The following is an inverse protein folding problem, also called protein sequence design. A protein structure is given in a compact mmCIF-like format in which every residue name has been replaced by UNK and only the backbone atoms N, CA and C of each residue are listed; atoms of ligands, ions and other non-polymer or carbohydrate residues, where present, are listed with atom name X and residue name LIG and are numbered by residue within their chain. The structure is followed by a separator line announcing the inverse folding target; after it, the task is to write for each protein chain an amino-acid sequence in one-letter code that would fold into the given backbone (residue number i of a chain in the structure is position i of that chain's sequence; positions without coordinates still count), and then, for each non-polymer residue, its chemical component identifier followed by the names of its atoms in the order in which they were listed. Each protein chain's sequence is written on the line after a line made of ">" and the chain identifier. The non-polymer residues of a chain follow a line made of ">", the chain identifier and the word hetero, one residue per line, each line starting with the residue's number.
data_IF_911697602830
#
_entry.id   IF_911697602830
#
_cell.length_a   1.000
_cell.length_b   1.000
_cell.length_c   1.000
_cell.angle_alpha   90.00
_cell.angle_beta   90.00
_cell.angle_gamma   90.00
#
_symmetry.space_group_name_H-M   'P 1'
#
loop_
_entity.id
_entity.type
_entity.pdbx_description
1 polymer ?
#
# COMPACT_ATOMS: atom_id res chain seq x y z
N UNK A 1 -24.33 -71.62 -13.48
CA UNK A 1 -24.84 -70.56 -14.43
C UNK A 1 -23.99 -69.06 -14.64
N UNK A 2 -22.96 -68.87 -15.04
CA UNK A 2 -22.14 -67.79 -14.81
C UNK A 2 -23.81 -66.78 -15.71
N UNK A 3 -23.75 -65.86 -14.74
CA UNK A 3 -24.52 -64.78 -14.81
C UNK A 3 -23.51 -63.44 -15.96
N UNK A 4 -23.77 -63.02 -16.99
CA UNK A 4 -23.02 -62.82 -17.65
C UNK A 4 -23.56 -61.19 -17.57
N UNK A 5 -22.27 -60.51 -16.75
CA UNK A 5 -22.04 -58.91 -16.76
C UNK A 5 -23.08 -57.88 -17.79
N UNK A 6 -23.80 -56.86 -17.18
CA UNK A 6 -24.31 -56.59 -18.24
C UNK A 6 -22.98 -55.66 -19.41
N UNK A 7 -23.38 -55.40 -20.72
CA UNK A 7 -22.81 -54.80 -21.55
C UNK A 7 -22.60 -53.22 -20.69
N UNK A 8 -21.87 -52.61 -20.39
CA UNK A 8 -21.79 -51.07 -20.57
C UNK A 8 -21.91 -50.98 -21.50
N UNK A 9 -23.14 -49.52 -21.92
CA UNK A 9 -23.68 -48.78 -23.01
C UNK A 9 -22.40 -47.68 -23.37
N UNK A 10 -22.44 -48.28 -24.72
CA UNK A 10 -21.18 -47.28 -25.08
C UNK A 10 -21.08 -45.94 -24.75
N UNK A 11 -22.44 -45.24 -24.62
CA UNK A 11 -22.39 -44.03 -24.39
C UNK A 11 -22.18 -43.37 -23.10
N UNK A 12 -22.24 -44.31 -22.11
CA UNK A 12 -21.62 -44.46 -20.61
C UNK A 12 -19.96 -44.45 -20.55
N UNK A 13 -19.62 -45.46 -21.46
CA UNK A 13 -18.16 -45.19 -21.90
C UNK A 13 -17.22 -43.95 -22.38
N UNK A 14 -18.43 -43.53 -23.66
CA UNK A 14 -17.74 -41.82 -24.49
C UNK A 14 -17.32 -40.71 -23.46
N UNK A 15 -18.85 -41.13 -22.29
CA UNK A 15 -19.20 -39.93 -21.08
C UNK A 15 -17.76 -40.13 -20.00
N UNK A 16 -17.57 -41.17 -20.00
CA UNK A 16 -16.26 -41.45 -18.99
C UNK A 16 -14.97 -40.98 -19.42
N UNK A 17 -14.68 -41.27 -20.65
CA UNK A 17 -13.60 -40.44 -21.44
C UNK A 17 -13.60 -38.99 -21.37
N UNK A 18 -14.44 -38.61 -21.98
CA UNK A 18 -14.27 -37.48 -22.38
C UNK A 18 -14.62 -36.41 -20.85
N UNK A 19 -15.09 -37.13 -20.17
CA UNK A 19 -14.66 -36.35 -18.31
C UNK A 19 -13.20 -36.24 -17.52
N UNK A 20 -12.37 -37.48 -18.08
CA UNK A 20 -11.16 -38.05 -18.05
C UNK A 20 -10.11 -36.93 -18.80
N UNK A 21 -10.43 -36.63 -19.89
CA UNK A 21 -9.96 -35.87 -20.87
C UNK A 21 -10.49 -34.24 -20.25
N UNK A 22 -11.44 -33.92 -19.97
CA UNK A 22 -11.41 -32.50 -19.04
C UNK A 22 -10.91 -32.38 -17.69
N UNK A 23 -10.80 -33.45 -17.31
CA UNK A 23 -9.92 -33.47 -15.68
C UNK A 23 -8.34 -33.15 -16.06
N UNK A 24 -7.84 -34.23 -17.23
CA UNK A 24 -6.40 -33.96 -17.80
C UNK A 24 -6.26 -32.23 -18.20
N UNK A 25 -7.21 -32.06 -18.68
CA UNK A 25 -6.88 -30.46 -19.90
C UNK A 25 -7.28 -29.46 -18.05
N UNK A 26 -7.82 -29.78 -17.52
CA UNK A 26 -8.09 -28.86 -16.15
C UNK A 26 -6.73 -28.51 -14.96
N UNK A 27 -6.48 -30.09 -15.04
CA UNK A 27 -5.59 -30.47 -14.64
C UNK A 27 -3.67 -29.63 -14.84
N UNK A 28 -3.92 -30.20 -15.91
CA UNK A 28 -2.29 -29.72 -17.54
C UNK A 28 -3.01 -27.41 -17.01
N UNK A 29 -3.96 -27.31 -17.43
CA UNK A 29 -4.02 -25.52 -16.77
C UNK A 29 -3.80 -25.17 -15.73
N UNK A 30 -4.24 -25.74 -15.19
CA UNK A 30 -3.88 -25.50 -13.52
C UNK A 30 -2.16 -25.95 -13.09
N UNK A 31 -1.69 -26.24 -13.36
CA UNK A 31 -0.14 -26.95 -13.42
C UNK A 31 0.90 -25.50 -14.06
N UNK A 32 0.63 -24.85 -15.10
CA UNK A 32 1.29 -23.94 -15.28
C UNK A 32 1.04 -22.69 -14.17
N UNK A 33 0.03 -22.23 -14.02
CA UNK A 33 0.11 -20.98 -13.55
C UNK A 33 0.23 -21.24 -11.63
N UNK A 34 0.70 -22.77 -11.56
CA UNK A 34 1.30 -22.69 -10.16
C UNK A 34 2.40 -22.86 -9.92
N UNK A 35 3.42 -23.31 -10.93
CA UNK A 35 4.64 -23.29 -11.06
C UNK A 35 4.85 -22.17 -11.00
N UNK A 36 4.97 -20.99 -11.94
CA UNK A 36 4.46 -19.39 -12.22
C UNK A 36 4.29 -18.96 -10.95
N UNK A 37 3.45 -18.96 -9.96
CA UNK A 37 2.97 -18.71 -9.06
C UNK A 37 4.42 -19.03 -7.95
N UNK A 38 5.15 -19.94 -7.82
CA UNK A 38 6.00 -20.87 -6.66
C UNK A 38 6.91 -20.04 -7.14
N UNK A 39 7.32 -19.35 -8.99
CA UNK A 39 8.53 -18.94 -9.35
C UNK A 39 8.65 -17.21 -8.61
N UNK A 40 7.14 -16.51 -8.67
CA UNK A 40 6.72 -15.24 -8.30
C UNK A 40 7.35 -15.12 -6.77
N UNK A 41 6.47 -16.28 -5.87
CA UNK A 41 7.08 -15.99 -4.82
C UNK A 41 8.24 -16.00 -4.37
N UNK A 42 8.61 -16.96 -4.77
CA UNK A 42 10.76 -16.86 -4.32
C UNK A 42 11.03 -15.79 -4.49
N UNK A 43 10.66 -15.17 -6.12
CA UNK A 43 11.51 -13.59 -6.32
C UNK A 43 11.03 -12.75 -5.32
N UNK A 44 9.60 -13.08 -5.04
CA UNK A 44 9.15 -11.63 -3.49
C UNK A 44 10.12 -11.87 -2.47
N UNK A 45 9.61 -13.22 -2.08
CA UNK A 45 10.72 -13.19 -1.05
C UNK A 45 12.33 -13.10 -1.02
N UNK A 46 13.16 -13.17 -1.83
CA UNK A 46 14.37 -12.51 -2.24
C UNK A 46 14.44 -11.31 -2.28
N UNK A 47 13.44 -10.60 -2.70
CA UNK A 47 13.23 -8.79 -2.71
C UNK A 47 13.17 -8.42 -1.80
N UNK A 48 12.25 -9.34 -0.81
CA UNK A 48 11.63 -8.23 0.60
C UNK A 48 12.77 -8.20 1.45
N UNK A 49 13.55 -10.11 1.34
CA UNK A 49 14.89 -10.07 2.16
C UNK A 49 16.15 -9.02 2.15
N UNK A 50 16.13 -8.69 0.46
CA UNK A 50 16.75 -7.44 0.20
C UNK A 50 17.01 -6.13 0.42
N UNK A 51 15.19 -5.85 0.29
CA UNK A 51 14.85 -4.69 0.79
C UNK A 51 15.23 -4.38 2.61
N UNK A 52 14.55 -5.24 3.11
CA UNK A 52 15.05 -5.67 4.58
C UNK A 52 16.58 -5.06 5.08
N UNK A 53 17.33 -5.61 4.22
CA UNK A 53 18.70 -5.30 4.58
C UNK A 53 19.21 -4.04 4.41
N UNK A 54 18.84 -3.56 3.40
CA UNK A 54 19.11 -2.16 3.17
C UNK A 54 18.27 -1.03 3.50
N UNK A 55 17.52 -1.46 4.30
CA UNK A 55 16.67 -0.59 5.40
C UNK A 55 17.29 -0.79 6.77
N UNK A 56 17.91 -1.56 6.77
CA UNK A 56 18.66 -2.31 8.06
C UNK A 56 20.33 -0.86 8.06
N UNK A 57 20.66 -1.09 6.62
CA UNK A 57 21.95 -0.65 6.68
C UNK A 57 21.54 0.85 6.95
N UNK A 58 20.71 1.51 5.84
CA UNK A 58 20.10 2.79 6.15
C UNK A 58 19.91 3.36 7.08
N UNK A 59 19.21 2.84 8.12
CA UNK A 59 18.90 2.92 9.28
C UNK A 59 20.56 2.87 10.38
N UNK A 60 21.01 2.36 10.34
CA UNK A 60 22.69 2.09 10.81
C UNK A 60 23.62 3.32 10.28
N UNK A 61 22.89 4.27 10.11
CA UNK A 61 23.74 5.17 9.46
C UNK A 61 25.06 6.22 9.97
N UNK A 62 25.83 6.37 9.08
CA UNK A 62 27.08 7.24 8.97
C UNK A 62 27.54 7.94 9.98
N UNK A 63 28.46 8.39 10.74
CA UNK A 63 29.21 9.60 11.79
C UNK A 63 28.74 10.35 11.56
N UNK A 64 28.48 10.72 9.90
CA UNK A 64 28.57 12.31 9.42
C UNK A 64 26.86 12.80 9.64
N UNK A 65 26.23 12.79 10.26
CA UNK A 65 24.94 13.35 10.09
C UNK A 65 23.49 12.60 9.31
N UNK A 66 22.88 12.94 9.52
CA UNK A 66 21.29 12.60 8.61
C UNK A 66 21.06 12.78 7.66
N UNK A 67 21.34 12.15 6.39
CA UNK A 67 20.97 12.42 5.03
C UNK A 67 19.37 13.56 5.16
N UNK A 68 19.28 14.21 4.16
CA UNK A 68 18.12 15.42 4.20
C UNK A 68 16.70 14.27 3.85
N UNK A 69 15.57 14.78 4.10
CA UNK A 69 14.47 14.42 3.84
C UNK A 69 13.90 14.43 2.73
N UNK A 70 13.05 12.78 2.20
CA UNK A 70 12.96 13.01 0.64
C UNK A 70 11.01 12.70 1.04
N UNK A 71 10.80 12.40 1.73
CA UNK A 71 9.41 11.88 2.27
C UNK A 71 8.36 13.18 2.73
N UNK A 72 7.00 13.57 2.71
CA UNK A 72 6.85 13.98 3.61
C UNK A 72 5.03 12.74 3.33
N UNK A 73 4.70 13.44 4.50
CA UNK A 73 3.18 12.69 4.38
C UNK A 73 1.99 13.43 5.33
N UNK A 74 1.13 14.16 4.47
CA UNK A 74 0.62 15.29 4.82
C UNK A 74 -0.85 14.43 5.45
N UNK A 75 -1.33 14.77 6.42
CA UNK A 75 -2.72 14.80 7.13
C UNK A 75 -3.95 16.16 6.98
N UNK A 76 -5.17 15.72 6.69
CA UNK A 76 -5.73 16.62 6.72
C UNK A 76 -6.45 16.80 8.09
N UNK A 77 -6.26 17.99 8.86
CA UNK A 77 -6.71 18.15 10.36
C UNK A 77 -8.24 18.85 10.56
N UNK A 78 -8.03 19.67 9.37
CA UNK A 78 -9.46 20.81 9.84
C UNK A 78 -10.39 20.22 8.18
N UNK A 79 -11.55 21.10 8.79
CA UNK A 79 -13.06 20.53 7.71
C UNK A 79 -12.61 21.49 6.45
N UNK A 80 -14.36 21.25 5.64
CA UNK A 80 -13.99 22.81 4.66
C UNK A 80 -14.26 23.79 4.51
N UNK A 81 -15.36 24.17 5.93
CA UNK A 81 -15.57 25.36 6.37
C UNK A 81 -14.66 26.25 6.79
N UNK A 82 -14.91 27.37 6.38
CA UNK A 82 -13.99 28.76 6.86
C UNK A 82 -12.41 28.35 6.09
N UNK A 83 -12.28 27.63 4.83
CA UNK A 83 -11.52 27.32 4.20
C UNK A 83 -11.19 28.28 2.94
N UNK A 84 -10.75 29.26 2.62
CA UNK A 84 -10.42 30.07 1.29
C UNK A 84 -9.96 29.27 0.43
N UNK A 85 -10.85 29.89 -0.98
CA UNK A 85 -10.75 28.76 -2.15
C UNK A 85 -9.61 28.78 -2.82
N UNK A 86 -8.26 29.28 -2.51
CA UNK A 86 -7.19 28.92 -3.13
C UNK A 86 -6.49 27.79 -1.82
N UNK A 87 -6.65 27.75 -0.99
CA UNK A 87 -6.62 26.58 -0.27
C UNK A 87 -7.38 25.58 -0.10
N UNK A 88 -8.61 25.65 -0.68
CA UNK A 88 -9.39 24.53 -1.16
C UNK A 88 -9.24 23.76 -2.21
N UNK A 89 -8.41 24.94 -3.48
CA UNK A 89 -8.26 23.85 -4.63
C UNK A 89 -6.71 23.41 -4.58
N UNK A 90 -5.73 23.70 -3.57
CA UNK A 90 -4.75 23.43 -3.10
C UNK A 90 -5.13 21.90 -2.40
N UNK A 91 -5.76 21.57 -2.18
CA UNK A 91 -6.07 20.44 -1.08
C UNK A 91 -7.16 19.19 -1.92
N UNK A 92 -7.65 20.10 -2.74
CA UNK A 92 -8.06 19.34 -4.01
C UNK A 92 -7.13 18.48 -4.93
N UNK A 93 -6.14 18.98 -5.18
CA UNK A 93 -5.10 18.81 -6.20
C UNK A 93 -4.27 17.70 -5.31
N UNK A 94 -4.18 18.15 -4.02
CA UNK A 94 -3.27 17.08 -2.74
C UNK A 94 -4.35 16.04 -2.75
N UNK A 95 -5.45 15.64 -3.00
CA UNK A 95 -6.55 14.77 -3.18
C UNK A 95 -7.39 14.61 -1.55
N UNK A 96 -7.05 15.65 -0.54
CA UNK A 96 -6.98 15.86 0.34
C UNK A 96 -8.70 16.19 0.76
N UNK A 97 -9.63 15.64 0.52
CA UNK A 97 -10.96 16.01 0.53
C UNK A 97 -11.29 15.82 1.73
N UNK A 98 -11.43 14.44 2.77
CA UNK A 98 -11.67 14.52 3.61
C UNK A 98 -10.86 14.65 4.92
N UNK A 99 -11.66 15.00 6.17
CA UNK A 99 -10.58 15.29 7.45
C UNK A 99 -10.36 13.65 7.84
N UNK A 100 -8.95 13.76 8.01
CA UNK A 100 -8.06 12.66 8.57
C UNK A 100 -8.18 11.98 7.27
N UNK A 101 -7.95 12.57 5.97
CA UNK A 101 -7.51 11.80 4.63
C UNK A 101 -5.83 12.10 4.99
N UNK A 102 -4.64 11.25 4.20
CA UNK A 102 -3.53 11.21 4.44
C UNK A 102 -2.65 11.18 2.89
N UNK A 103 -1.88 11.77 2.40
CA UNK A 103 -0.94 11.58 1.46
C UNK A 103 0.20 11.78 1.61
N UNK A 104 1.32 10.59 0.19
CA UNK A 104 2.84 10.82 0.36
C UNK A 104 3.20 11.85 -0.17
N UNK A 105 3.83 12.55 0.38
CA UNK A 105 4.54 13.55 -0.99
C UNK A 105 5.71 14.21 -1.07
N UNK A 106 6.07 14.18 -2.36
CA UNK A 106 7.42 14.36 -2.44
C UNK A 106 8.05 16.08 -2.02
N UNK A 107 8.25 16.80 -0.74
CA UNK A 107 8.95 17.55 -0.74
C UNK A 107 9.52 18.51 -1.62
N UNK A 108 9.11 19.55 -2.13
CA UNK A 108 10.35 20.58 -2.61
C UNK A 108 11.38 21.11 -1.73
N UNK A 109 12.07 22.05 -1.83
CA UNK A 109 13.33 22.10 -0.84
C UNK A 109 13.13 22.89 0.20
N UNK A 110 11.99 23.26 0.45
CA UNK A 110 12.01 23.95 1.80
C UNK A 110 10.39 22.83 2.69
N UNK A 111 10.90 21.34 2.49
CA UNK A 111 9.71 20.68 3.68
C UNK A 111 10.58 19.70 3.69
N UNK A 112 10.83 19.56 5.78
CA UNK A 112 11.75 18.73 6.17
C UNK A 112 10.78 17.85 7.05
N UNK A 113 11.67 16.00 6.69
CA UNK A 113 11.80 15.38 7.58
C UNK A 113 10.31 14.67 8.15
N UNK A 114 10.34 13.81 8.90
CA UNK A 114 10.86 12.15 8.20
C UNK A 114 9.86 11.37 8.22
N UNK A 115 9.23 10.25 7.57
CA UNK A 115 7.62 9.21 7.68
C UNK A 115 8.95 7.97 7.72
N UNK A 116 9.72 7.43 7.72
CA UNK A 116 10.77 6.42 7.42
C UNK A 116 9.57 5.41 8.43
N UNK A 117 9.06 5.59 9.49
CA UNK A 117 8.48 4.29 10.26
C UNK A 117 7.11 4.07 10.08
N UNK A 118 6.43 4.52 9.56
CA UNK A 118 5.17 4.67 9.57
C UNK A 118 4.51 4.42 7.70
N UNK A 119 5.55 4.56 6.69
CA UNK A 119 5.06 4.24 5.64
C UNK A 119 4.70 2.48 5.27
N UNK A 120 5.21 1.74 6.36
CA UNK A 120 4.94 0.52 6.24
C UNK A 120 3.74 -0.08 6.51
N UNK A 121 3.33 0.19 8.16
CA UNK A 121 2.03 0.30 8.61
C UNK A 121 0.77 1.06 7.92
N UNK A 122 0.98 2.11 6.89
CA UNK A 122 -0.04 2.94 6.70
C UNK A 122 -0.57 2.08 5.31
N UNK A 123 0.29 1.49 4.33
CA UNK A 123 0.09 1.21 2.94
C UNK A 123 -0.36 -0.46 3.72
N UNK A 124 0.47 -1.04 4.66
CA UNK A 124 -0.53 -2.54 5.03
C UNK A 124 -1.89 -2.16 5.88
N UNK A 125 -2.30 -1.37 6.37
CA UNK A 125 -3.54 -1.21 6.95
C UNK A 125 -4.43 -0.26 6.10
N UNK A 126 -3.57 0.43 5.84
CA UNK A 126 -4.73 1.56 5.20
C UNK A 126 -4.50 1.98 3.28
N UNK A 127 -3.67 1.17 2.81
CA UNK A 127 -3.38 1.13 1.48
C UNK A 127 -4.58 -0.07 0.53
N UNK A 128 -5.42 1.47 0.14
CA UNK A 128 -5.68 0.91 -1.37
C UNK A 128 -5.68 1.56 -2.65
N UNK A 129 -5.13 1.42 -3.37
CA UNK A 129 -4.94 1.13 -4.69
C UNK A 129 -6.51 1.74 -5.69
N UNK A 130 -6.44 2.86 -6.60
CA UNK A 130 -6.99 2.84 -7.30
C UNK A 130 -6.72 2.02 -8.82
N UNK A 131 -7.65 1.18 -8.69
CA UNK A 131 -8.11 0.43 -10.03
C UNK A 131 -9.23 0.46 -11.01
N UNK A 132 -8.89 1.06 -11.81
CA UNK A 132 -10.05 1.22 -12.84
C UNK A 132 -11.43 2.59 -12.43
N UNK A 133 -10.79 3.17 -11.66
CA UNK A 133 -11.16 4.37 -10.76
C UNK A 133 -11.86 3.90 -9.69
N UNK A 134 -11.75 2.41 -9.11
CA UNK A 134 -12.02 2.17 -7.68
C UNK A 134 -11.23 2.01 -6.86
N UNK A 135 -11.71 2.25 -5.43
CA UNK A 135 -10.93 2.00 -4.82
C UNK A 135 -10.79 -0.09 -4.07
N UNK A 136 -9.91 -0.64 -4.62
CA UNK A 136 -9.56 -1.87 -4.14
C UNK A 136 -8.25 -1.77 -3.28
N UNK A 137 -8.38 -2.80 -2.36
CA UNK A 137 -7.65 -3.21 -1.23
C UNK A 137 -6.70 -3.91 -2.08
N UNK A 138 -5.06 -3.60 -1.71
CA UNK A 138 -3.78 -3.96 -2.19
C UNK A 138 -3.38 -5.59 -2.07
N UNK A 139 -2.92 -6.05 -2.72
CA UNK A 139 -2.14 -7.93 -2.17
C UNK A 139 -1.10 -7.88 -2.17
N UNK A 140 -0.40 -8.59 -1.40
CA UNK A 140 0.65 -9.12 -1.16
C UNK A 140 1.74 -8.57 -2.12
N UNK A 141 1.71 -9.12 -3.40
CA UNK A 141 2.70 -8.94 -4.49
C UNK A 141 3.32 -7.34 -4.78
N UNK A 142 1.98 -6.29 -4.83
CA UNK A 142 2.29 -4.74 -5.46
C UNK A 142 2.87 -4.63 -4.00
N UNK A 143 2.62 -5.14 -2.86
CA UNK A 143 2.66 -4.09 -1.36
C UNK A 143 4.46 -3.58 -1.62
N UNK A 144 4.83 -4.72 -1.58
CA UNK A 144 6.40 -5.03 -0.96
C UNK A 144 7.44 -3.60 -1.93
N UNK A 145 6.95 -3.84 -2.96
CA UNK A 145 7.76 -2.99 -4.36
C UNK A 145 7.39 -1.37 -4.03
N UNK A 146 6.13 -1.43 -4.07
CA UNK A 146 5.00 0.33 -3.88
C UNK A 146 5.71 0.72 -2.30
N UNK A 147 5.83 0.04 -1.15
CA UNK A 147 6.31 0.26 0.53
C UNK A 147 7.95 0.83 -0.07
N UNK A 148 8.97 -0.27 -1.16
CA UNK A 148 10.03 0.62 -1.37
C UNK A 148 10.29 1.89 -2.01
N UNK A 149 9.26 1.66 -2.99
CA UNK A 149 9.19 2.67 -4.12
C UNK A 149 9.21 3.98 -3.34
N UNK A 150 7.83 4.14 -2.10
CA UNK A 150 7.69 5.38 -1.73
C UNK A 150 8.52 5.56 -0.34
N UNK A 151 8.94 4.69 0.33
CA UNK A 151 10.05 4.84 1.73
C UNK A 151 11.50 5.65 0.68
N UNK A 152 11.97 5.11 -0.38
CA UNK A 152 13.25 5.62 -0.79
C UNK A 152 12.99 6.87 -1.80
N UNK A 153 11.59 6.84 -2.24
CA UNK A 153 11.62 8.20 -2.86
C UNK A 153 11.80 7.78 -3.83
N UNK A 154 11.66 6.32 -4.82
CA UNK A 154 12.40 5.91 -5.89
C UNK A 154 11.98 7.01 -7.26
N UNK A 155 12.49 6.42 -8.99
CA UNK A 155 12.13 7.23 -9.97
C UNK A 155 10.69 7.26 -10.31
N UNK A 156 9.61 5.85 -9.58
CA UNK A 156 8.41 6.01 -10.25
C UNK A 156 7.73 6.22 -8.90
N UNK A 157 7.54 6.87 -8.22
CA UNK A 157 7.55 7.46 -6.83
C UNK A 157 5.92 8.49 -7.35
N UNK A 158 6.19 8.76 -8.45
CA UNK A 158 5.07 10.10 -8.58
C UNK A 158 3.79 9.07 -9.33
N UNK A 159 4.37 7.86 -9.72
CA UNK A 159 3.45 6.86 -9.78
C UNK A 159 3.11 5.95 -9.37
N UNK A 160 3.57 5.55 -8.44
CA UNK A 160 3.27 4.90 -7.30
C UNK A 160 2.02 5.46 -6.29
N UNK A 161 2.47 6.73 -5.97
CA UNK A 161 1.81 7.29 -5.16
C UNK A 161 0.25 8.06 -5.41
N UNK A 162 0.78 8.26 -7.20
CA UNK A 162 -1.24 8.14 -7.98
C UNK A 162 -1.61 7.01 -7.88
N UNK A 163 -1.40 5.74 -7.88
CA UNK A 163 -1.63 4.88 -7.60
C UNK A 163 -2.64 4.52 -6.39
N UNK A 164 -1.63 5.54 -5.31
CA UNK A 164 -2.64 5.43 -3.88
C UNK A 164 -4.28 5.92 -3.68
N UNK A 165 -4.69 4.68 -3.20
CA UNK A 165 -6.09 5.65 -2.53
C UNK A 165 -5.45 6.79 -1.74
N UNK A 166 -5.88 8.24 -1.13
CA UNK A 166 -5.79 8.64 0.15
C UNK A 166 -6.01 7.94 0.90
N UNK A 167 -5.16 7.41 1.80
CA UNK A 167 -5.13 6.81 3.15
C UNK A 167 -6.49 7.62 4.23
N UNK A 168 -7.42 6.53 4.27
CA UNK A 168 -8.65 7.01 5.44
C UNK A 168 -8.45 6.80 7.11
N UNK A 169 -7.65 7.90 7.41
CA UNK A 169 -6.91 7.67 8.78
C UNK A 169 -8.21 7.07 9.96
N UNK A 170 -7.97 7.32 11.43
CA UNK A 170 -9.26 7.49 12.40
C UNK A 170 -9.13 8.89 12.85
N UNK A 171 -9.50 9.34 14.43
CA UNK A 171 -9.20 10.20 14.87
C UNK A 171 -8.09 9.88 15.83
N UNK A 172 -7.30 11.13 15.96
CA UNK A 172 -6.54 10.18 17.19
C UNK A 172 -6.75 10.05 18.27
N UNK A 173 -6.47 9.14 19.08
CA UNK A 173 -6.69 8.45 20.20
C UNK A 173 -5.73 9.55 21.30
N UNK A 174 -6.67 9.89 22.04
CA UNK A 174 -6.62 11.28 22.81
C UNK A 174 -6.72 12.55 22.84
N UNK A 175 -7.56 12.47 21.55
CA UNK A 175 -7.53 13.56 20.77
C UNK A 175 -6.59 14.48 20.11
N UNK A 176 -7.20 15.97 19.70
CA UNK A 176 -6.39 17.36 18.93
C UNK A 176 -6.62 18.01 20.16
N UNK A 177 -4.90 18.60 20.27
CA UNK A 177 -5.35 19.78 21.34
C UNK A 177 -6.16 21.11 20.32
N UNK A 178 -5.39 21.74 19.23
CA UNK A 178 -5.65 22.51 19.04
C UNK A 178 -5.94 22.87 17.02
N UNK A 179 -6.33 22.89 16.34
CA UNK A 179 -6.27 22.64 14.96
C UNK A 179 -5.83 23.61 14.08
N UNK A 180 -6.03 24.91 15.17
CA UNK A 180 -6.03 26.39 14.11
C UNK A 180 -4.59 27.07 13.97
N UNK A 181 -3.62 26.48 15.35
CA UNK A 181 -2.83 27.34 15.44
C UNK A 181 -1.68 26.34 15.29
N UNK A 182 0.03 26.72 15.61
CA UNK A 182 1.00 26.02 14.36
C UNK A 182 1.43 25.18 15.64
N UNK A 183 2.35 23.81 15.24
CA UNK A 183 2.47 23.12 15.74
C UNK A 183 3.36 23.66 16.85
N UNK A 184 4.91 24.69 16.58
CA UNK A 184 5.61 25.64 17.24
C UNK A 184 4.96 25.56 18.73
N UNK A 185 3.62 26.34 18.53
CA UNK A 185 3.18 27.45 19.29
C UNK A 185 2.55 26.77 20.53
N UNK A 186 2.55 24.50 20.36
CA UNK A 186 1.37 24.03 20.79
C UNK A 186 0.86 23.46 20.65
N UNK A 187 0.01 23.81 19.17
CA UNK A 187 -0.89 23.32 18.47
C UNK A 187 -0.45 21.51 17.88
N UNK A 188 -1.54 21.37 16.79
CA UNK A 188 -1.71 20.45 15.93
C UNK A 188 -1.62 20.37 14.15
N UNK A 189 -1.73 22.07 13.60
CA UNK A 189 -1.55 22.56 12.28
C UNK A 189 0.10 22.82 12.22
N UNK A 190 0.52 22.25 10.99
CA UNK A 190 1.88 22.48 10.33
C UNK A 190 2.98 21.63 10.49
N UNK A 191 4.30 21.93 10.28
CA UNK A 191 5.41 20.72 10.74
C UNK A 191 5.62 20.30 11.74
N UNK A 192 5.48 18.96 12.17
CA UNK A 192 6.27 18.78 13.45
C UNK A 192 7.36 17.43 13.54
N UNK A 193 7.95 17.33 12.05
CA UNK A 193 9.13 16.02 12.17
C UNK A 193 8.85 15.36 12.10
N UNK A 194 9.47 14.31 12.74
CA UNK A 194 9.56 12.93 13.16
C UNK A 194 8.31 13.02 13.80
N UNK A 195 7.67 14.03 14.78
CA UNK A 195 6.84 13.71 15.68
C UNK A 195 5.27 13.37 15.20
N UNK A 196 5.21 13.38 13.67
CA UNK A 196 4.65 12.61 12.75
C UNK A 196 4.00 11.65 13.19
N UNK A 197 5.06 10.52 13.38
CA UNK A 197 5.11 9.20 13.40
C UNK A 197 4.33 8.67 14.50
N UNK A 198 4.17 9.82 15.69
CA UNK A 198 3.37 9.52 16.91
C UNK A 198 1.89 9.65 16.50
N UNK A 199 1.71 10.83 15.92
CA UNK A 199 0.45 11.39 15.52
C UNK A 199 -0.07 10.14 14.81
N UNK A 200 0.61 9.66 13.67
CA UNK A 200 0.15 8.42 12.53
C UNK A 200 -0.12 7.15 13.41
N UNK A 201 0.73 6.70 14.71
CA UNK A 201 0.62 6.04 15.46
C UNK A 201 -1.03 5.88 16.28
N UNK A 202 -1.12 6.93 16.65
CA UNK A 202 -2.65 7.41 17.20
C UNK A 202 -3.90 7.38 16.50
N UNK A 203 -3.57 7.57 15.03
CA UNK A 203 -4.70 7.30 14.22
C UNK A 203 -4.50 6.16 13.20
N UNK A 204 -4.21 5.38 13.83
CA UNK A 204 -3.86 3.55 12.86
C UNK A 204 -4.79 2.56 14.19
#
# INVERSE_FOLDING_TARGET
>A
MFKKIPAILETLKKKQKNFAELKIKRLRKKFAPKLLQKARRKLIYEKAKHYHKEYRQMKAGNIYGPAEPKLAFVIRIRGVIGVSPKVRNMLQLLCLRQIFSGIFVKPSKTSINMLRTSVNELIYKHGYGKINKKRTALTDNILIDLIHETYTVGKCFKEGNNFLWPFKLSSSWGGMKKKTAHFVEGADAGNREDKVNRLIRKMN
#
